data_IF_785202743267
#
_entry.id   IF_785202743267
#
_cell.length_a   1.000
_cell.length_b   1.000
_cell.length_c   1.000
_cell.angle_alpha   90.00
_cell.angle_beta   90.00
_cell.angle_gamma   90.00
#
_symmetry.space_group_name_H-M   'P 1'
#
loop_
_entity.id
_entity.type
_entity.pdbx_description
1 polymer ?
#
# COMPACT_ATOMS: atom_id res chain seq x y z
N UNK A 1 -6.64 10.04 37.61
CA UNK A 1 -5.10 9.07 37.26
C UNK A 1 -4.40 10.34 37.00
N UNK A 2 -3.48 10.69 37.50
CA UNK A 2 -2.50 11.65 36.93
C UNK A 2 -1.29 11.11 35.93
N UNK A 3 -1.81 11.36 34.90
CA UNK A 3 -0.53 10.88 33.91
C UNK A 3 0.26 12.96 33.78
N UNK A 4 1.57 12.03 34.53
CA UNK A 4 2.37 13.28 34.42
C UNK A 4 3.02 13.72 33.02
N UNK A 5 2.59 14.41 32.31
CA UNK A 5 2.90 15.00 31.46
C UNK A 5 3.78 15.40 31.49
N UNK A 6 5.17 15.50 31.66
CA UNK A 6 6.11 16.13 32.01
C UNK A 6 7.02 16.47 30.54
N UNK A 7 6.72 17.41 29.27
CA UNK A 7 6.54 17.89 28.08
C UNK A 7 6.55 16.65 27.77
N UNK A 8 6.06 17.19 25.97
CA UNK A 8 5.77 16.06 24.96
C UNK A 8 6.76 15.15 24.46
N UNK A 9 8.18 15.49 24.95
CA UNK A 9 9.08 14.77 24.93
C UNK A 9 9.33 13.61 25.50
N UNK A 10 9.03 13.50 26.81
CA UNK A 10 8.81 12.56 28.15
C UNK A 10 7.69 12.29 28.51
N UNK A 11 7.25 10.62 28.82
CA UNK A 11 6.55 10.08 28.87
C UNK A 11 7.21 8.88 30.25
N UNK A 12 6.42 9.35 31.33
CA UNK A 12 7.34 8.50 32.30
C UNK A 12 5.49 7.76 33.63
N UNK A 13 5.55 5.97 32.84
CA UNK A 13 3.91 5.58 33.35
C UNK A 13 4.62 4.68 34.35
N UNK A 14 5.73 4.34 34.65
CA UNK A 14 5.92 3.44 36.07
C UNK A 14 5.35 3.43 37.08
N UNK A 15 4.93 2.30 37.21
CA UNK A 15 4.13 1.84 39.10
C UNK A 15 2.04 2.48 38.09
N UNK A 16 2.01 2.19 37.12
CA UNK A 16 0.64 2.31 36.52
C UNK A 16 0.01 0.92 36.61
N UNK A 17 -1.28 0.74 36.61
CA UNK A 17 -1.79 -0.63 36.39
C UNK A 17 -1.82 -0.80 34.99
N UNK A 18 -1.82 0.19 34.23
CA UNK A 18 -1.75 0.66 32.83
C UNK A 18 -0.74 0.02 31.99
N UNK A 19 0.11 0.25 32.73
CA UNK A 19 1.64 -0.65 32.31
C UNK A 19 1.56 -2.24 32.17
N UNK A 20 0.72 -2.97 32.62
CA UNK A 20 0.53 -4.19 33.01
C UNK A 20 -0.35 -4.97 31.33
N UNK A 21 -0.66 -4.19 30.73
CA UNK A 21 -1.49 -4.70 29.38
C UNK A 21 -0.04 -4.87 28.29
N UNK A 22 -0.27 -6.07 27.83
CA UNK A 22 0.74 -6.27 26.73
C UNK A 22 0.88 -5.23 25.57
N UNK A 23 0.69 -4.61 25.06
CA UNK A 23 0.33 -3.32 24.15
C UNK A 23 0.19 -1.69 24.53
N UNK A 24 0.32 -1.38 25.51
CA UNK A 24 0.06 -0.39 26.21
C UNK A 24 1.14 0.82 26.18
N UNK A 25 2.24 0.18 25.47
CA UNK A 25 3.36 0.85 24.86
C UNK A 25 2.74 1.36 23.82
N UNK A 26 2.31 0.52 22.57
CA UNK A 26 1.97 1.00 21.40
C UNK A 26 1.19 1.94 21.33
N UNK A 27 0.30 1.45 22.20
CA UNK A 27 -1.04 2.21 22.13
C UNK A 27 -0.79 4.14 22.72
N UNK A 28 0.20 4.13 23.65
CA UNK A 28 0.39 5.36 24.04
C UNK A 28 1.01 5.70 22.66
N UNK A 29 2.27 5.51 22.24
CA UNK A 29 3.14 6.01 21.31
C UNK A 29 1.72 6.66 19.83
N UNK A 30 0.84 5.47 19.78
CA UNK A 30 -0.12 5.89 18.83
C UNK A 30 -0.85 7.58 18.91
N UNK A 31 -1.63 7.50 20.45
CA UNK A 31 -2.07 8.49 20.78
C UNK A 31 -1.31 9.91 21.18
N UNK A 32 -0.33 9.71 21.26
CA UNK A 32 1.02 10.34 21.98
C UNK A 32 2.22 10.69 20.84
N UNK A 33 1.96 10.94 19.55
CA UNK A 33 3.26 10.58 18.02
C UNK A 33 4.99 11.42 18.63
N UNK A 34 4.77 12.72 19.96
CA UNK A 34 5.41 13.30 20.14
C UNK A 34 6.46 12.63 21.13
N UNK A 35 6.03 11.70 21.61
CA UNK A 35 6.79 10.94 22.58
C UNK A 35 7.80 10.49 22.09
N UNK A 36 8.93 10.97 22.41
CA UNK A 36 10.22 10.34 21.92
C UNK A 36 11.30 9.28 23.20
N UNK A 37 10.78 9.74 24.61
CA UNK A 37 11.53 9.00 25.54
C UNK A 37 10.02 8.23 26.10
N UNK A 38 10.03 7.23 26.36
CA UNK A 38 8.55 6.77 27.24
C UNK A 38 8.96 5.05 28.02
N UNK A 39 8.84 5.44 29.61
CA UNK A 39 9.62 4.66 30.44
C UNK A 39 10.66 4.36 30.58
N UNK A 40 11.91 5.38 29.85
CA UNK A 40 13.32 5.27 30.46
C UNK A 40 13.71 4.90 28.63
N UNK A 41 12.99 4.11 28.03
CA UNK A 41 13.17 3.73 26.55
C UNK A 41 13.17 4.31 25.61
N UNK A 42 14.15 4.35 24.71
CA UNK A 42 13.58 5.47 23.49
C UNK A 42 12.58 4.59 22.56
N UNK A 43 11.76 5.73 21.92
CA UNK A 43 10.70 5.10 20.96
C UNK A 43 11.59 4.70 20.27
N UNK A 44 11.30 3.46 19.19
CA UNK A 44 12.51 2.70 18.43
C UNK A 44 11.58 3.14 16.68
N UNK A 45 11.85 3.41 15.76
CA UNK A 45 11.50 3.41 14.67
C UNK A 45 10.17 2.45 13.84
N UNK A 46 10.77 0.77 14.53
CA UNK A 46 10.48 -0.78 14.57
C UNK A 46 8.68 -0.29 14.89
N UNK A 47 9.03 0.23 16.81
CA UNK A 47 7.46 0.73 17.19
C UNK A 47 6.40 1.50 16.66
N UNK A 48 7.15 2.35 16.08
CA UNK A 48 6.69 3.41 14.89
C UNK A 48 5.48 2.63 13.85
N UNK A 49 6.49 2.08 13.42
CA UNK A 49 5.65 1.19 12.12
C UNK A 49 4.72 0.29 12.41
N UNK A 50 5.52 -0.61 13.00
CA UNK A 50 4.68 -1.60 14.24
C UNK A 50 2.63 -1.24 14.92
N UNK A 51 3.35 0.08 15.37
CA UNK A 51 1.80 0.71 15.80
C UNK A 51 0.80 0.83 14.55
N UNK A 52 1.43 1.61 13.78
CA UNK A 52 0.44 1.78 12.24
C UNK A 52 0.12 0.51 11.91
N UNK A 53 0.86 -0.64 11.78
CA UNK A 53 -0.38 -1.74 11.18
C UNK A 53 -1.05 -2.49 12.00
N UNK A 54 -0.93 -2.17 13.46
CA UNK A 54 -1.59 -2.47 14.10
C UNK A 54 -2.88 -1.62 14.50
N UNK A 55 -3.07 -0.64 14.78
CA UNK A 55 -3.75 0.53 14.87
C UNK A 55 -4.42 1.32 13.93
N UNK A 56 -3.63 1.39 12.71
CA UNK A 56 -4.31 2.02 11.28
C UNK A 56 -4.26 1.48 10.26
N UNK A 57 -5.84 0.11 10.45
CA UNK A 57 -5.61 -0.26 8.97
C UNK A 57 -5.43 0.33 7.47
N UNK A 58 -6.17 1.65 7.75
CA UNK A 58 -6.31 2.41 6.53
C UNK A 58 -4.91 2.83 5.77
N UNK A 59 -4.06 3.16 7.16
CA UNK A 59 -2.33 3.71 6.96
C UNK A 59 -1.93 2.55 6.08
N UNK A 60 -1.74 1.43 7.16
CA UNK A 60 -1.32 0.53 6.72
C UNK A 60 -1.45 -0.31 5.59
N UNK A 61 -2.87 -0.17 5.11
CA UNK A 61 -2.96 -0.42 3.86
C UNK A 61 -2.05 0.40 2.35
N UNK A 62 -2.19 1.72 2.92
CA UNK A 62 -1.48 2.78 2.18
C UNK A 62 -0.15 2.02 1.72
N UNK A 63 0.12 2.33 2.78
CA UNK A 63 1.69 1.78 3.31
C UNK A 63 2.57 0.61 1.99
N UNK A 64 1.51 -0.54 2.46
CA UNK A 64 1.44 -1.65 1.53
C UNK A 64 1.14 -1.53 0.13
N UNK A 65 0.34 -0.86 -0.11
CA UNK A 65 0.21 -0.56 -1.46
C UNK A 65 0.75 -0.09 -2.06
N UNK A 66 1.94 1.02 -1.71
CA UNK A 66 2.60 2.19 -2.29
C UNK A 66 3.97 1.44 -2.53
N UNK A 67 4.45 0.02 -1.23
CA UNK A 67 5.60 -0.56 -1.79
C UNK A 67 5.96 -1.50 -2.82
N UNK A 68 4.46 -1.14 -3.74
CA UNK A 68 4.42 -1.72 -5.53
C UNK A 68 5.15 -0.98 -6.62
N UNK A 69 5.33 0.15 -6.19
CA UNK A 69 5.83 0.98 -6.97
C UNK A 69 7.08 2.54 -6.87
N UNK A 70 6.95 2.61 -5.66
CA UNK A 70 7.66 3.83 -5.55
C UNK A 70 8.84 3.67 -3.85
N UNK A 71 9.73 3.87 -4.27
CA UNK A 71 10.57 3.73 -2.57
C UNK A 71 10.25 4.84 -1.62
N UNK A 72 9.38 4.53 -0.85
CA UNK A 72 9.09 4.96 0.51
C UNK A 72 10.25 5.43 1.54
N UNK A 73 10.91 6.29 1.43
CA UNK A 73 12.50 6.73 2.47
C UNK A 73 12.18 6.12 4.07
N UNK A 74 12.86 4.95 4.61
CA UNK A 74 12.82 4.23 5.68
C UNK A 74 12.21 5.69 7.02
N UNK A 75 12.67 6.93 7.39
CA UNK A 75 12.75 7.59 8.22
C UNK A 75 11.36 8.37 8.49
N UNK A 76 10.65 8.14 9.13
CA UNK A 76 9.32 8.84 9.36
C UNK A 76 9.24 10.22 10.52
N UNK A 77 10.42 10.72 9.88
CA UNK A 77 10.94 12.06 10.87
C UNK A 77 10.54 13.68 9.97
N UNK A 78 9.73 14.10 10.57
CA UNK A 78 8.79 14.77 9.78
C UNK A 78 10.11 16.24 9.63
N UNK A 79 10.99 16.46 10.52
CA UNK A 79 11.21 17.18 10.48
C UNK A 79 13.74 17.27 10.29
N UNK A 80 13.78 15.93 9.25
CA UNK A 80 14.63 15.47 8.93
C UNK A 80 14.78 16.19 7.61
N UNK A 81 16.17 16.93 7.76
CA UNK A 81 16.33 17.52 5.89
C UNK A 81 16.86 16.46 5.26
N UNK A 82 15.82 15.69 4.36
CA UNK A 82 15.83 14.95 3.12
C UNK A 82 17.51 14.84 2.50
N UNK A 83 17.88 14.17 3.01
CA UNK A 83 19.04 13.67 1.80
C UNK A 83 19.03 12.83 1.17
N UNK A 84 18.60 13.07 0.00
CA UNK A 84 18.37 11.98 -0.98
C UNK A 84 19.90 11.28 -1.31
N UNK A 85 19.47 10.14 -1.17
CA UNK A 85 21.07 9.65 -1.22
C UNK A 85 21.13 9.92 -3.23
N UNK A 86 22.16 10.08 -3.15
CA UNK A 86 22.59 10.53 -5.00
C UNK A 86 22.38 9.27 -5.95
N UNK A 87 21.34 9.25 -6.64
CA UNK A 87 21.59 8.34 -7.59
C UNK A 87 22.74 7.22 -7.72
N UNK A 88 22.94 6.05 -7.61
CA UNK A 88 24.11 5.50 -7.85
C UNK A 88 24.23 5.38 -9.60
N UNK A 89 25.18 6.60 -9.65
CA UNK A 89 25.57 6.64 -11.63
C UNK A 89 26.01 4.99 -11.75
N UNK A 90 25.01 4.44 -12.78
CA UNK A 90 25.12 2.84 -13.61
C UNK A 90 26.22 3.44 -14.04
N UNK A 91 27.42 2.68 -14.56
CA UNK A 91 28.41 2.75 -15.27
C UNK A 91 28.00 3.09 -16.88
N UNK A 92 28.77 3.58 -17.73
CA UNK A 92 28.37 3.59 -18.99
C UNK A 92 27.78 2.21 -19.77
N UNK A 93 28.59 1.34 -19.14
CA UNK A 93 28.39 -0.25 -19.73
C UNK A 93 27.49 -0.96 -19.29
N UNK A 94 26.71 -0.16 -18.30
CA UNK A 94 25.75 -0.90 -17.61
C UNK A 94 24.09 -0.58 -18.27
N UNK A 95 24.51 -1.86 -19.32
CA UNK A 95 23.05 -1.86 -20.02
C UNK A 95 21.88 -3.22 -18.71
N UNK A 96 21.09 -2.06 -18.81
CA UNK A 96 19.93 -2.75 -18.41
C UNK A 96 19.44 -3.89 -18.86
N UNK A 97 19.73 -5.26 -18.39
CA UNK A 97 19.30 -6.60 -18.97
C UNK A 97 17.45 -6.56 -19.14
N UNK A 98 17.33 -5.88 -19.97
CA UNK A 98 16.08 -6.23 -20.25
C UNK A 98 16.14 -7.77 -21.00
N UNK A 99 15.99 -8.80 -19.72
CA UNK A 99 15.77 -10.19 -20.59
C UNK A 99 14.72 -9.97 -21.46
N UNK A 100 14.97 -9.56 -22.49
CA UNK A 100 14.33 -9.80 -23.96
C UNK A 100 15.78 -10.58 -24.83
N UNK A 101 15.08 -11.91 -24.90
CA UNK A 101 15.72 -12.46 -25.77
C UNK A 101 16.51 -11.65 -26.86
N UNK A 102 17.58 -12.20 -27.67
CA UNK A 102 17.84 -11.17 -28.68
C UNK A 102 17.22 -11.08 -29.67
N UNK A 103 16.47 -10.09 -30.02
CA UNK A 103 15.62 -10.20 -30.96
C UNK A 103 15.94 -10.88 -32.21
N UNK A 104 15.10 -11.60 -33.09
CA UNK A 104 15.67 -12.55 -33.88
C UNK A 104 15.48 -11.90 -35.28
N UNK A 105 15.36 -10.55 -35.03
CA UNK A 105 14.84 -9.56 -36.10
C UNK A 105 16.08 -8.31 -36.49
N UNK A 106 16.38 -8.43 -37.36
CA UNK A 106 17.40 -7.53 -38.01
C UNK A 106 17.05 -6.11 -38.14
N UNK A 107 15.27 -5.87 -38.69
CA UNK A 107 14.52 -5.06 -38.77
C UNK A 107 13.40 -4.68 -38.10
N UNK A 108 13.88 -3.41 -37.25
CA UNK A 108 12.83 -2.91 -35.85
C UNK A 108 11.15 -2.97 -36.57
N UNK A 109 10.78 -2.59 -37.80
CA UNK A 109 9.78 -2.66 -38.92
C UNK A 109 9.00 -4.30 -38.46
N UNK A 110 9.88 -5.09 -39.40
CA UNK A 110 9.69 -6.38 -38.47
C UNK A 110 9.23 -6.80 -37.21
N UNK A 111 9.90 -7.19 -36.65
CA UNK A 111 9.92 -6.95 -35.17
C UNK A 111 8.39 -6.43 -34.72
N UNK A 112 7.82 -5.14 -34.99
CA UNK A 112 6.56 -4.49 -34.52
C UNK A 112 6.07 -5.32 -35.21
N UNK A 113 5.92 -5.59 -36.64
CA UNK A 113 4.91 -6.95 -37.68
C UNK A 113 4.45 -7.75 -37.50
N UNK A 114 5.15 -8.52 -36.87
CA UNK A 114 5.53 -9.98 -35.95
C UNK A 114 4.72 -9.80 -34.47
N UNK A 115 5.14 -8.81 -33.73
CA UNK A 115 4.39 -8.45 -32.11
C UNK A 115 3.25 -8.01 -32.48
N UNK A 116 2.51 -6.98 -34.00
CA UNK A 116 1.21 -6.52 -33.84
C UNK A 116 0.31 -7.90 -34.02
N UNK A 117 1.03 -8.98 -35.01
CA UNK A 117 0.15 -10.11 -35.75
C UNK A 117 -0.28 -10.99 -34.22
N UNK A 118 0.88 -11.16 -33.34
CA UNK A 118 0.93 -12.05 -32.18
C UNK A 118 -0.06 -11.28 -30.55
N UNK A 119 -1.08 -10.24 -31.17
CA UNK A 119 -1.54 -9.55 -30.07
C UNK A 119 -3.19 -10.58 -29.76
N UNK A 120 -3.43 -10.98 -28.54
CA UNK A 120 -4.52 -11.62 -28.31
C UNK A 120 -5.70 -10.68 -27.98
N UNK A 121 -6.36 -11.06 -28.74
CA UNK A 121 -7.69 -10.19 -28.71
C UNK A 121 -8.22 -10.59 -26.98
N UNK A 122 -8.27 -9.33 -26.54
CA UNK A 122 -8.59 -8.62 -25.24
C UNK A 122 -10.15 -8.38 -25.37
N UNK A 123 -10.59 -8.84 -24.53
CA UNK A 123 -12.04 -8.54 -24.06
C UNK A 123 -12.31 -8.00 -22.32
N UNK A 124 -12.69 -6.72 -22.26
CA UNK A 124 -13.10 -6.85 -21.04
C UNK A 124 -14.62 -6.55 -20.46
N UNK A 125 -15.11 -6.96 -20.02
CA UNK A 125 -16.66 -7.42 -19.72
C UNK A 125 -16.95 -6.60 -18.07
N UNK A 126 -18.24 -5.67 -18.45
CA UNK A 126 -18.27 -4.67 -17.33
C UNK A 126 -19.85 -5.64 -17.18
N UNK A 127 -19.89 -5.37 -15.59
CA UNK A 127 -21.78 -5.82 -15.39
C UNK A 127 -21.62 -4.72 -14.69
N UNK A 128 -23.07 -4.45 -14.28
CA UNK A 128 -23.94 -3.74 -13.71
C UNK A 128 -24.63 -4.29 -12.47
N UNK A 129 -24.10 -4.60 -11.52
CA UNK A 129 -24.15 -5.72 -10.30
C UNK A 129 -25.80 -5.03 -9.54
N UNK A 130 -25.94 -3.69 -9.94
CA UNK A 130 -27.24 -2.92 -9.44
C UNK A 130 -28.84 -4.07 -10.13
N UNK A 131 -28.16 -4.65 -11.14
CA UNK A 131 -29.05 -5.21 -11.94
C UNK A 131 -29.24 -6.52 -11.68
N UNK A 132 -28.41 -6.92 -10.90
CA UNK A 132 -28.50 -8.46 -10.67
C UNK A 132 -29.33 -8.78 -9.40
N UNK A 133 -30.02 -9.34 -9.59
CA UNK A 133 -31.29 -10.08 -8.42
C UNK A 133 -30.35 -10.76 -7.81
N UNK A 134 -30.39 -10.47 -6.22
CA UNK A 134 -29.94 -10.77 -4.84
C UNK A 134 -31.00 -12.47 -4.63
N UNK A 135 -30.00 -13.02 -4.03
CA UNK A 135 -30.86 -14.94 -3.53
C UNK A 135 -32.34 -14.69 -3.30
N UNK A 136 -32.28 -13.08 -2.64
CA UNK A 136 -33.98 -13.56 -1.79
C UNK A 136 -34.95 -12.68 -2.64
N UNK A 137 -34.44 -12.06 -3.51
CA UNK A 137 -35.47 -11.32 -5.16
C UNK A 137 -35.41 -12.37 -5.48
N UNK A 138 -35.06 -13.56 -5.67
CA UNK A 138 -35.66 -14.68 -6.84
C UNK A 138 -36.80 -15.29 -6.28
N UNK A 139 -37.02 -15.45 -5.16
CA UNK A 139 -38.61 -15.83 -4.72
C UNK A 139 -39.55 -14.84 -5.47
N UNK A 140 -39.44 -14.07 -5.92
CA UNK A 140 -41.00 -13.07 -5.85
C UNK A 140 -40.87 -12.74 -7.20
N UNK A 141 -40.83 -13.88 -8.29
CA UNK A 141 -40.89 -14.05 -9.82
C UNK A 141 -42.29 -14.07 -10.04
N UNK A 142 -42.92 -12.28 -10.03
CA UNK A 142 -44.36 -12.05 -10.32
C UNK A 142 -43.77 -10.69 -11.48
N UNK A 143 -43.18 -10.75 -12.68
CA UNK A 143 -43.45 -10.06 -13.99
C UNK A 143 -42.59 -8.54 -13.53
N UNK A 144 -41.64 -8.57 -14.23
CA UNK A 144 -40.59 -7.21 -14.53
C UNK A 144 -39.63 -7.01 -14.93
N UNK A 145 -38.76 -7.95 -14.39
CA UNK A 145 -37.23 -7.50 -14.17
C UNK A 145 -36.42 -7.72 -15.38
N UNK A 146 -35.48 -6.55 -14.95
CA UNK A 146 -34.93 -5.89 -16.60
C UNK A 146 -33.63 -6.88 -16.64
N UNK A 147 -33.48 -7.05 -17.52
CA UNK A 147 -32.31 -8.39 -17.92
C UNK A 147 -31.24 -7.34 -17.08
N UNK A 148 -29.92 -8.85 -16.74
CA UNK A 148 -28.55 -7.92 -16.17
C UNK A 148 -28.52 -7.05 -17.79
N UNK A 149 -27.85 -5.96 -17.28
CA UNK A 149 -27.05 -5.09 -18.25
C UNK A 149 -25.73 -5.16 -18.02
N UNK A 150 -24.98 -5.66 -19.23
CA UNK A 150 -23.36 -6.25 -19.69
C UNK A 150 -22.91 -5.72 -20.47
N UNK A 151 -21.78 -4.60 -20.69
CA UNK A 151 -21.21 -4.11 -21.85
C UNK A 151 -19.77 -4.81 -21.98
N UNK A 152 -19.36 -5.42 -23.18
CA UNK A 152 -18.44 -6.02 -23.47
C UNK A 152 -17.52 -4.89 -24.62
N UNK A 153 -16.64 -4.71 -24.23
CA UNK A 153 -15.61 -4.26 -25.00
C UNK A 153 -14.29 -5.08 -25.80
N UNK A 154 -14.32 -4.91 -26.96
CA UNK A 154 -12.97 -5.77 -27.38
C UNK A 154 -12.16 -4.79 -27.78
N UNK A 155 -10.42 -5.17 -27.67
CA UNK A 155 -9.69 -4.44 -27.57
C UNK A 155 -8.81 -5.51 -29.43
N UNK A 156 -8.75 -4.62 -30.26
CA UNK A 156 -8.03 -5.35 -30.82
C UNK A 156 -6.27 -4.94 -31.26
#
# INVERSE_FOLDING_TARGET
MKLILKSDIFAGLYQNPFCQYNLYRLYIIYHLPGVELLDRNQVTEKERRSMITIFNHKKAHVVHSIAFGEKVDASWNPRSPFKQKPAHRVPPDFAFANNVDKTVFDDSEDAVFVRSMKRSLVAITFLNWCTVLKREEKGLEGEGTEPAQMLTITLR
#
